data_IF_940029911045
#
_entry.id   IF_940029911045
#
_cell.length_a   1.000
_cell.length_b   1.000
_cell.length_c   1.000
_cell.angle_alpha   90.00
_cell.angle_beta   90.00
_cell.angle_gamma   90.00
#
_symmetry.space_group_name_H-M   'P 1'
#
loop_
_entity.id
_entity.type
_entity.pdbx_description
1 polymer ?
#
# COMPACT_ATOMS: atom_id res chain seq x y z
N UNK A 1 49.17 -34.71 -40.27
CA UNK A 1 47.76 -34.16 -40.86
C UNK A 1 46.79 -34.70 -39.85
N UNK A 2 46.45 -33.73 -38.30
CA UNK A 2 46.35 -34.62 -37.21
C UNK A 2 45.62 -32.99 -36.74
N UNK A 3 43.91 -33.07 -36.90
CA UNK A 3 43.38 -31.56 -36.69
C UNK A 3 43.02 -31.76 -35.42
N UNK A 4 43.32 -31.31 -34.28
CA UNK A 4 42.72 -31.36 -32.71
C UNK A 4 41.46 -30.46 -32.70
N UNK A 5 40.18 -31.00 -32.65
CA UNK A 5 39.10 -29.89 -32.59
C UNK A 5 38.67 -29.59 -31.01
N UNK A 6 38.93 -28.20 -30.73
CA UNK A 6 38.92 -28.15 -29.01
C UNK A 6 37.27 -28.58 -28.68
N UNK A 7 37.07 -29.01 -27.39
CA UNK A 7 36.04 -28.84 -26.99
C UNK A 7 34.99 -27.63 -26.38
N UNK A 8 33.69 -27.29 -26.85
CA UNK A 8 33.22 -26.25 -26.56
C UNK A 8 33.11 -26.39 -25.24
N UNK A 9 33.34 -25.62 -24.02
CA UNK A 9 32.87 -25.52 -22.90
C UNK A 9 31.38 -25.13 -22.51
N UNK A 10 30.48 -25.93 -22.05
CA UNK A 10 28.94 -25.13 -21.88
C UNK A 10 28.59 -24.05 -21.28
N UNK A 11 28.65 -23.04 -21.72
CA UNK A 11 28.12 -21.68 -20.95
C UNK A 11 27.31 -22.31 -19.67
N UNK A 12 27.95 -21.66 -18.64
CA UNK A 12 26.94 -21.69 -17.44
C UNK A 12 26.60 -20.17 -16.81
N UNK A 13 25.82 -19.75 -17.92
CA UNK A 13 25.41 -18.24 -17.59
C UNK A 13 24.34 -17.70 -18.09
N UNK A 14 22.93 -18.87 -17.42
CA UNK A 14 21.68 -18.06 -17.46
C UNK A 14 21.28 -17.82 -15.82
N UNK A 15 21.43 -16.72 -15.76
CA UNK A 15 21.34 -15.71 -14.68
C UNK A 15 19.91 -15.99 -13.90
N UNK A 16 19.59 -17.39 -12.76
CA UNK A 16 18.69 -17.51 -12.47
C UNK A 16 18.04 -15.82 -11.74
N UNK A 17 16.88 -16.04 -13.01
CA UNK A 17 15.39 -15.11 -13.10
C UNK A 17 14.60 -15.10 -11.55
N UNK A 18 15.22 -15.21 -10.58
CA UNK A 18 14.40 -14.96 -9.36
C UNK A 18 12.75 -14.69 -9.36
N UNK A 19 12.10 -15.67 -9.73
CA UNK A 19 10.79 -15.51 -10.16
C UNK A 19 9.84 -14.92 -8.70
N UNK A 20 9.80 -14.13 -8.74
CA UNK A 20 9.10 -13.23 -7.84
C UNK A 20 7.47 -13.92 -7.70
N UNK A 21 7.01 -13.06 -6.61
CA UNK A 21 5.31 -13.74 -6.36
C UNK A 21 4.70 -13.61 -7.90
N UNK A 22 4.03 -14.72 -8.06
CA UNK A 22 3.59 -14.51 -9.38
C UNK A 22 2.12 -13.64 -9.57
N UNK A 23 0.90 -13.86 -8.07
CA UNK A 23 0.07 -13.03 -7.73
C UNK A 23 -0.24 -11.83 -8.22
N UNK A 24 1.04 -11.07 -8.08
CA UNK A 24 0.82 -9.19 -8.25
C UNK A 24 -0.07 -9.27 -10.02
N UNK A 25 0.93 -9.90 -10.88
CA UNK A 25 1.06 -10.16 -12.05
C UNK A 25 -0.60 -10.70 -12.33
N UNK A 26 -0.96 -11.74 -11.99
CA UNK A 26 -2.05 -12.25 -11.95
C UNK A 26 -3.01 -11.11 -11.33
N UNK A 27 -3.14 -10.62 -10.56
CA UNK A 27 -4.09 -9.38 -9.60
C UNK A 27 -4.19 -8.00 -10.84
N UNK A 28 -3.08 -7.78 -11.35
CA UNK A 28 -2.93 -6.78 -12.08
C UNK A 28 -3.75 -7.32 -13.75
N UNK A 29 -3.46 -8.16 -13.89
CA UNK A 29 -4.29 -9.01 -15.14
C UNK A 29 -5.87 -9.30 -15.06
N UNK A 30 -6.36 -8.79 -13.71
CA UNK A 30 -7.66 -9.75 -13.40
C UNK A 30 -8.26 -8.33 -13.04
N UNK A 31 -7.11 -6.95 -12.95
CA UNK A 31 -7.72 -5.99 -12.94
C UNK A 31 -8.70 -5.34 -13.88
N UNK A 32 -7.59 -5.62 -14.91
CA UNK A 32 -7.73 -5.36 -16.18
C UNK A 32 -9.11 -5.76 -17.01
N UNK A 33 -9.62 -7.37 -16.76
CA UNK A 33 -10.38 -7.69 -17.05
C UNK A 33 -11.78 -7.05 -16.21
N UNK A 34 -11.38 -7.31 -14.89
CA UNK A 34 -12.57 -6.26 -14.40
C UNK A 34 -13.20 -5.35 -14.71
N UNK A 35 -12.40 -4.65 -15.27
CA UNK A 35 -12.47 -3.28 -15.88
C UNK A 35 -13.25 -2.69 -17.14
N UNK A 36 -13.46 -4.10 -17.79
CA UNK A 36 -13.74 -4.10 -19.15
C UNK A 36 -14.38 -5.83 -19.51
N UNK A 37 -15.56 -6.02 -18.46
CA UNK A 37 -16.12 -7.28 -18.41
C UNK A 37 -16.88 -7.28 -20.22
N UNK A 38 -16.37 -8.70 -20.35
CA UNK A 38 -16.99 -8.96 -21.30
C UNK A 38 -17.98 -10.05 -21.84
N UNK A 39 -18.20 -10.63 -20.49
CA UNK A 39 -19.79 -11.76 -20.03
C UNK A 39 -19.40 -11.31 -18.22
N UNK A 40 -20.52 -11.33 -17.52
CA UNK A 40 -20.99 -11.80 -16.20
C UNK A 40 -20.76 -12.89 -15.77
N UNK A 41 -20.87 -14.03 -16.77
CA UNK A 41 -20.13 -15.40 -15.70
C UNK A 41 -18.32 -15.32 -15.92
N UNK A 42 -17.62 -14.79 -16.48
CA UNK A 42 -16.32 -14.73 -16.60
C UNK A 42 -15.93 -13.35 -15.57
N UNK A 43 -16.85 -12.23 -15.34
CA UNK A 43 -16.79 -11.26 -14.13
C UNK A 43 -17.26 -11.98 -13.13
N UNK A 44 -17.91 -12.56 -12.04
CA UNK A 44 -18.05 -13.22 -11.03
C UNK A 44 -16.79 -14.10 -11.11
N UNK A 45 -16.42 -15.01 -11.66
CA UNK A 45 -15.13 -15.85 -11.72
C UNK A 45 -13.39 -15.01 -11.61
N UNK A 46 -13.39 -13.92 -12.25
CA UNK A 46 -12.25 -12.76 -11.97
C UNK A 46 -12.57 -12.38 -10.92
N UNK A 47 -13.70 -12.08 -10.32
CA UNK A 47 -13.90 -11.27 -9.18
C UNK A 47 -13.82 -11.94 -8.05
N UNK A 48 -13.78 -13.09 -8.19
CA UNK A 48 -13.86 -14.18 -6.91
C UNK A 48 -12.03 -14.28 -6.68
N UNK A 49 -11.62 -14.86 -7.91
CA UNK A 49 -10.03 -14.41 -8.04
C UNK A 49 -9.49 -13.40 -7.61
N UNK A 50 -9.93 -12.51 -7.98
CA UNK A 50 -9.21 -11.09 -7.23
C UNK A 50 -9.49 -11.16 -5.87
N UNK A 51 -10.77 -11.22 -5.16
CA UNK A 51 -11.19 -11.08 -4.04
C UNK A 51 -10.26 -12.43 -3.24
N UNK A 52 -9.86 -13.66 -3.53
CA UNK A 52 -9.46 -14.55 -2.72
C UNK A 52 -7.81 -13.70 -2.99
N UNK A 53 -7.05 -13.47 -3.85
CA UNK A 53 -5.47 -12.96 -4.21
C UNK A 53 -5.60 -12.10 -3.01
N UNK A 54 -6.45 -10.62 -3.04
CA UNK A 54 -6.11 -9.66 -2.21
C UNK A 54 -6.39 -10.14 -1.03
N UNK A 55 -7.82 -10.74 -0.26
CA UNK A 55 -8.07 -11.52 1.29
C UNK A 55 -6.54 -12.11 1.54
N UNK A 56 -6.02 -13.13 0.76
CA UNK A 56 -5.38 -13.94 1.14
C UNK A 56 -3.65 -13.26 1.57
N UNK A 57 -3.42 -12.11 0.54
CA UNK A 57 -2.47 -10.99 0.75
C UNK A 57 -2.26 -10.32 1.63
N UNK A 58 -3.43 -9.52 1.63
CA UNK A 58 -3.67 -8.17 3.22
C UNK A 58 -3.92 -9.93 4.34
N UNK A 59 -4.22 -10.78 4.37
CA UNK A 59 -3.91 -11.56 5.71
C UNK A 59 -2.90 -12.09 5.94
N UNK A 60 -1.81 -12.28 5.21
CA UNK A 60 -0.56 -12.03 5.08
C UNK A 60 -0.04 -11.36 5.85
N UNK A 61 -0.43 -9.77 5.19
CA UNK A 61 0.36 -8.58 5.57
C UNK A 61 -0.10 -7.89 6.86
N UNK A 62 -1.62 -8.81 7.66
CA UNK A 62 -1.67 -8.62 8.76
C UNK A 62 -1.31 -9.09 9.93
N UNK A 63 -1.13 -10.63 9.66
CA UNK A 63 0.36 -11.20 10.49
C UNK A 63 1.45 -10.61 10.87
N UNK A 64 1.92 -10.18 9.90
CA UNK A 64 3.53 -9.69 9.89
C UNK A 64 3.24 -8.50 10.68
N UNK A 65 1.89 -7.49 10.71
CA UNK A 65 2.08 -6.18 11.00
C UNK A 65 1.42 -6.41 12.81
N UNK A 66 0.86 -7.44 13.00
CA UNK A 66 -0.03 -7.52 14.17
C UNK A 66 1.14 -7.59 15.49
N UNK A 67 2.26 -8.14 15.07
CA UNK A 67 3.63 -8.66 16.31
C UNK A 67 4.16 -6.97 16.32
N UNK A 68 4.15 -5.86 15.56
CA UNK A 68 4.43 -4.78 15.90
C UNK A 68 3.59 -4.01 16.02
N UNK A 69 2.27 -4.18 16.33
CA UNK A 69 1.71 -3.02 16.28
C UNK A 69 0.20 -2.81 17.68
N UNK A 70 0.17 -4.69 17.69
CA UNK A 70 -0.72 -4.73 18.85
C UNK A 70 -1.48 -5.80 19.13
N UNK A 71 -2.48 -6.48 19.46
CA UNK A 71 -3.27 -7.96 19.88
C UNK A 71 -4.35 -7.46 19.14
N UNK A 72 -4.55 -8.72 18.27
CA UNK A 72 -6.27 -8.45 17.57
C UNK A 72 -6.57 -10.14 17.58
N UNK A 73 -7.28 -10.52 17.59
CA UNK A 73 -7.82 -11.75 17.17
C UNK A 73 -7.98 -12.46 15.93
N UNK A 74 -7.99 -13.64 15.65
CA UNK A 74 -8.02 -13.98 14.67
C UNK A 74 -8.59 -13.84 13.45
N UNK A 75 -10.83 -13.56 14.44
CA UNK A 75 -11.71 -13.35 13.90
C UNK A 75 -11.33 -11.89 13.68
N UNK A 76 -10.19 -10.70 14.01
CA UNK A 76 -10.69 -9.44 13.93
C UNK A 76 -9.83 -8.94 12.27
N UNK A 77 -8.51 -10.17 12.56
CA UNK A 77 -7.69 -9.99 11.12
C UNK A 77 -8.63 -10.57 10.12
N UNK A 78 -9.66 -11.75 10.07
CA UNK A 78 -10.30 -12.04 9.01
C UNK A 78 -11.32 -10.44 8.46
N UNK A 79 -11.65 -9.90 9.89
CA UNK A 79 -12.87 -9.33 9.33
C UNK A 79 -12.22 -7.91 8.39
N UNK A 80 -10.87 -7.63 8.92
CA UNK A 80 -10.31 -6.76 8.37
C UNK A 80 -9.73 -6.88 6.99
N UNK A 81 -9.27 -7.76 6.81
CA UNK A 81 -8.92 -9.16 5.56
C UNK A 81 -9.75 -9.00 4.35
N UNK A 82 -10.74 -9.38 5.22
CA UNK A 82 -12.78 -9.32 3.93
C UNK A 82 -12.96 -7.78 3.82
N UNK A 83 -12.51 -6.97 4.54
CA UNK A 83 -13.42 -5.54 4.47
C UNK A 83 -12.67 -4.66 3.19
N UNK A 84 -11.13 -4.75 3.42
CA UNK A 84 -10.00 -4.10 2.89
C UNK A 84 -9.96 -5.11 1.63
N UNK A 85 -10.04 -5.86 1.37
CA UNK A 85 -10.46 -6.59 0.36
C UNK A 85 -11.58 -6.67 -1.00
N UNK A 86 -12.54 -6.30 -0.21
CA UNK A 86 -13.89 -5.70 -0.87
C UNK A 86 -13.96 -4.18 -1.15
N UNK A 87 -13.34 -3.26 -0.63
CA UNK A 87 -13.22 -2.22 -0.80
C UNK A 87 -12.23 -2.43 -1.94
N UNK A 88 -10.90 -2.97 -1.99
CA UNK A 88 -9.99 -2.63 -2.85
C UNK A 88 -10.52 -3.15 -4.42
N UNK A 89 -11.28 -4.46 -3.89
CA UNK A 89 -12.31 -4.70 -5.43
C UNK A 89 -12.79 -3.57 -5.53
N UNK A 90 -13.74 -3.46 -5.08
CA UNK A 90 -14.94 -1.84 -5.71
C UNK A 90 -14.10 -0.74 -6.15
N UNK A 91 -12.42 -1.02 -5.66
CA UNK A 91 -12.03 0.57 -6.24
C UNK A 91 -10.68 -0.20 -7.61
N UNK A 92 -10.92 -1.62 -7.76
CA UNK A 92 -10.85 -2.27 -9.40
C UNK A 92 -11.87 -1.89 -9.87
N UNK A 93 -12.86 -2.15 -9.94
CA UNK A 93 -13.86 -2.10 -10.27
C UNK A 93 -14.22 -0.55 -11.12
N UNK A 94 -14.37 0.19 -10.40
CA UNK A 94 -14.63 1.40 -10.84
C UNK A 94 -13.21 2.56 -11.04
N UNK A 95 -12.21 1.68 -11.42
CA UNK A 95 -10.80 2.10 -12.05
C UNK A 95 -10.10 3.35 -10.85
N UNK A 96 -10.15 3.59 -9.99
CA UNK A 96 -10.01 4.42 -9.00
C UNK A 96 -8.32 4.17 -8.41
N UNK A 97 -8.72 2.42 -8.43
CA UNK A 97 -7.27 1.99 -8.05
C UNK A 97 -6.75 0.99 -9.50
N UNK A 98 -5.78 1.31 -10.02
CA UNK A 98 -4.76 0.82 -10.90
C UNK A 98 -3.30 0.72 -10.91
N UNK A 99 -3.08 -0.47 -11.26
CA UNK A 99 -1.82 -1.31 -11.56
C UNK A 99 -1.31 -1.52 -12.80
N UNK A 100 -1.96 -0.80 -13.34
CA UNK A 100 -1.01 -0.61 -14.82
C UNK A 100 0.00 -0.48 -14.47
N UNK A 101 1.02 -0.92 -15.33
CA UNK A 101 2.79 -0.28 -15.41
C UNK A 101 3.02 0.08 -14.19
N UNK A 102 2.80 -1.31 -12.86
CA UNK A 102 3.02 -0.93 -11.72
C UNK A 102 3.95 -2.56 -11.49
N UNK A 103 5.29 -2.16 -11.06
CA UNK A 103 6.03 -3.02 -10.28
C UNK A 103 5.15 -3.98 -9.09
N UNK A 104 5.69 -5.67 -9.50
CA UNK A 104 5.39 -6.34 -8.37
C UNK A 104 5.62 -6.02 -6.77
N UNK A 105 6.55 -5.38 -6.93
CA UNK A 105 7.18 -4.68 -5.09
C UNK A 105 6.14 -3.40 -5.40
N UNK A 106 5.81 -2.56 -5.69
CA UNK A 106 4.76 -1.92 -5.82
C UNK A 106 3.43 -2.14 -5.01
N UNK A 107 2.81 -2.59 -5.92
CA UNK A 107 1.86 -3.72 -5.71
C UNK A 107 1.52 -4.34 -3.67
N UNK A 108 2.63 -5.17 -3.91
CA UNK A 108 2.99 -5.89 -2.96
C UNK A 108 2.99 -4.57 -1.71
N UNK A 109 4.04 -3.48 -1.65
CA UNK A 109 4.18 -2.57 -1.01
C UNK A 109 2.58 -1.76 -0.32
N UNK A 110 1.75 -1.43 -1.61
CA UNK A 110 0.45 -0.93 -1.82
C UNK A 110 -0.76 -1.91 -0.30
N UNK A 111 -0.54 -2.93 -0.45
CA UNK A 111 -1.36 -4.14 0.09
C UNK A 111 -0.52 -4.00 1.79
N UNK A 112 0.55 -3.92 1.65
CA UNK A 112 1.32 -4.16 3.37
C UNK A 112 0.23 -2.62 3.83
N UNK A 113 0.66 -1.71 3.43
CA UNK A 113 0.53 -0.63 4.00
C UNK A 113 -1.41 -0.41 4.04
N UNK A 114 -2.30 -0.87 2.95
CA UNK A 114 -3.68 -1.14 3.54
C UNK A 114 -3.78 -2.33 4.61
N UNK A 115 -3.12 -3.36 4.77
CA UNK A 115 -3.59 -3.98 6.30
C UNK A 115 -3.12 -3.39 7.10
N UNK A 116 -2.12 -2.73 7.05
CA UNK A 116 -1.25 -1.71 8.22
C UNK A 116 -2.66 -0.98 8.76
N UNK A 117 -3.04 -0.10 7.99
CA UNK A 117 -3.94 1.02 8.20
C UNK A 117 -5.43 0.38 8.66
N UNK A 118 -5.47 -0.43 7.95
CA UNK A 118 -6.71 -1.66 8.13
C UNK A 118 -6.92 -2.04 9.83
N UNK A 119 -5.44 -2.30 10.27
CA UNK A 119 -5.37 -2.83 12.23
C UNK A 119 -5.24 -1.73 12.59
N UNK A 120 -4.64 -0.72 12.21
CA UNK A 120 -4.67 0.66 13.13
C UNK A 120 -5.81 1.25 13.30
N UNK A 121 -6.59 1.43 12.24
CA UNK A 121 -7.92 1.92 12.13
C UNK A 121 -9.14 0.95 13.10
N UNK A 122 -9.04 -0.28 13.44
CA UNK A 122 -9.26 -1.30 13.73
C UNK A 122 -9.25 -1.18 15.80
N UNK A 123 -7.73 -1.00 15.83
CA UNK A 123 -7.18 -0.74 17.76
C UNK A 123 -7.57 0.50 17.89
N UNK A 124 -7.47 1.35 17.12
CA UNK A 124 -8.43 2.66 17.19
C UNK A 124 -9.93 2.92 17.91
N UNK A 125 -10.54 2.01 16.78
CA UNK A 125 -12.17 1.92 17.26
C UNK A 125 -12.40 0.93 18.74
N UNK A 126 -11.43 -0.30 18.60
CA UNK A 126 -11.58 -0.66 19.74
C UNK A 126 -11.47 0.26 21.06
N UNK A 127 -10.08 0.91 20.98
CA UNK A 127 -9.95 1.78 22.22
C UNK A 127 -11.04 3.34 22.38
N UNK A 128 -11.99 3.55 21.52
CA UNK A 128 -12.49 4.65 21.70
C UNK A 128 -14.21 3.63 22.37
N UNK A 129 -14.14 2.20 22.26
CA UNK A 129 -14.82 1.31 22.54
C UNK A 129 -14.88 1.26 23.70
N UNK A 130 -13.87 1.24 24.47
CA UNK A 130 -13.15 1.30 25.98
C UNK A 130 -13.31 1.96 26.65
N UNK A 131 -13.28 3.44 26.02
CA UNK A 131 -13.54 4.80 27.22
C UNK A 131 -15.09 4.32 28.31
N UNK A 132 -14.95 4.64 29.38
CA UNK A 132 -15.41 4.24 30.72
C UNK A 132 -16.90 4.99 30.33
N UNK A 133 -18.02 3.45 30.59
CA UNK A 133 -19.43 4.00 31.12
C UNK A 133 -19.20 4.76 32.40
N UNK A 134 -19.38 6.39 32.88
CA UNK A 134 -19.66 6.34 33.66
C UNK A 134 -20.78 5.88 34.33
N UNK A 135 -20.58 4.80 35.59
CA UNK A 135 -21.23 3.95 36.36
C UNK A 135 -23.00 4.72 36.70
N UNK A 136 -23.07 6.26 36.02
CA UNK A 136 -24.23 6.84 36.40
C UNK A 136 -25.57 6.73 35.51
N UNK A 137 -24.96 5.80 34.34
CA UNK A 137 -26.40 6.00 33.21
C UNK A 137 -27.28 4.76 32.92
N UNK A 138 -28.37 4.94 33.38
CA UNK A 138 -29.45 4.48 33.71
C UNK A 138 -29.74 3.49 32.36
N UNK A 139 -30.27 2.14 32.46
CA UNK A 139 -29.79 0.87 31.53
C UNK A 139 -30.96 0.32 30.81
N UNK A 140 -31.87 2.05 30.24
CA UNK A 140 -32.58 1.83 29.37
C UNK A 140 -32.78 2.65 28.15
N UNK A 141 -32.19 3.25 27.92
CA UNK A 141 -31.97 4.50 27.01
C UNK A 141 -31.04 4.05 25.78
N UNK A 142 -31.84 2.90 24.79
CA UNK A 142 -30.96 2.26 23.84
C UNK A 142 -32.05 2.51 22.81
N UNK A 143 -32.29 3.91 22.29
CA UNK A 143 -33.42 4.02 21.07
C UNK A 143 -32.91 3.36 20.20
N UNK A 144 -33.70 3.52 19.07
CA UNK A 144 -33.75 2.37 17.62
C UNK A 144 -32.55 3.33 16.53
N UNK A 145 -31.95 4.70 17.07
CA UNK A 145 -30.88 5.25 16.27
C UNK A 145 -29.62 4.65 15.61
N UNK A 146 -29.07 3.50 16.83
CA UNK A 146 -28.00 3.01 16.53
C UNK A 146 -27.49 2.13 15.46
N UNK A 147 -28.77 1.76 15.04
CA UNK A 147 -28.64 0.68 13.46
C UNK A 147 -28.34 1.47 12.98
N UNK A 148 -29.12 2.15 12.16
CA UNK A 148 -28.84 3.08 11.22
C UNK A 148 -27.32 4.37 11.12
N UNK A 149 -26.72 4.69 12.13
CA UNK A 149 -25.51 4.89 11.88
C UNK A 149 -24.46 4.11 11.78
N UNK A 150 -24.50 3.01 11.73
CA UNK A 150 -23.56 1.83 11.53
C UNK A 150 -23.87 1.44 9.90
N UNK A 151 -24.80 2.01 8.99
CA UNK A 151 -24.97 1.16 7.85
C UNK A 151 -24.15 2.60 6.74
N UNK A 152 -23.76 3.47 7.56
CA UNK A 152 -22.90 4.57 6.75
C UNK A 152 -21.09 3.87 6.57
N UNK A 153 -21.28 2.92 6.04
CA UNK A 153 -19.80 2.24 5.09
C UNK A 153 -20.00 1.43 4.09
N UNK A 154 -21.42 2.83 3.15
CA UNK A 154 -21.08 2.17 1.74
C UNK A 154 -20.45 3.64 1.38
N UNK A 155 -19.51 3.79 0.67
CA UNK A 155 -18.36 5.23 0.58
C UNK A 155 -19.43 6.00 0.07
N UNK A 156 -20.10 7.79 0.38
CA UNK A 156 -19.97 8.18 -0.01
C UNK A 156 -19.11 9.15 -0.87
N UNK A 157 -19.54 9.22 -1.83
CA UNK A 157 -18.65 10.10 -3.33
C UNK A 157 -18.31 11.16 -2.10
N UNK A 158 -17.00 11.08 -1.54
CA UNK A 158 -16.50 12.31 -0.80
C UNK A 158 -16.93 13.54 -1.55
N UNK A 159 -17.04 14.72 -0.76
CA UNK A 159 -17.31 15.84 -1.07
C UNK A 159 -16.54 16.49 -1.80
N UNK A 160 -16.35 17.01 -3.19
CA UNK A 160 -15.43 17.62 -3.77
C UNK A 160 -13.89 18.15 -3.29
N UNK A 161 -14.75 19.05 -2.37
CA UNK A 161 -13.83 20.10 -1.25
C UNK A 161 -12.82 18.57 -0.59
N UNK A 162 -12.78 17.50 -0.29
CA UNK A 162 -12.40 16.64 0.47
C UNK A 162 -11.26 15.84 -0.89
N UNK A 163 -11.88 15.72 -2.11
CA UNK A 163 -11.19 15.28 -2.97
C UNK A 163 -10.25 15.76 -3.72
N UNK A 164 -10.17 17.33 -3.70
CA UNK A 164 -9.31 18.45 -3.82
C UNK A 164 -8.39 18.56 -2.51
N UNK A 165 -8.39 18.70 -1.62
CA UNK A 165 -7.70 18.83 -0.90
C UNK A 165 -6.71 17.37 -0.40
N UNK A 166 -6.72 16.40 -0.93
CA UNK A 166 -6.28 15.01 -0.43
C UNK A 166 -5.62 15.20 -2.27
N UNK A 167 -5.88 15.75 -3.21
CA UNK A 167 -4.82 15.95 -4.41
C UNK A 167 -3.95 17.03 -4.25
N UNK A 168 -4.08 18.15 -3.44
CA UNK A 168 -2.87 18.82 -3.35
C UNK A 168 -2.46 18.85 -2.27
N UNK A 169 -2.75 18.08 -1.10
CA UNK A 169 -1.68 17.18 -0.34
C UNK A 169 -1.04 15.90 -1.13
N UNK A 170 -1.33 15.44 -1.87
CA UNK A 170 -0.55 14.08 -2.44
C UNK A 170 0.34 15.22 -3.36
N UNK A 171 -0.16 16.23 -4.33
CA UNK A 171 0.89 16.94 -4.79
C UNK A 171 1.86 17.51 -4.47
N UNK A 172 2.04 18.24 -3.27
CA UNK A 172 2.39 18.80 -2.18
C UNK A 172 3.62 17.93 -1.73
N UNK A 173 3.11 16.56 -1.52
CA UNK A 173 3.99 15.44 -0.76
C UNK A 173 5.03 15.03 -2.41
N UNK A 174 4.76 14.94 -3.18
CA UNK A 174 5.14 14.84 -4.57
C UNK A 174 6.46 15.34 -4.42
N UNK A 175 5.84 16.79 -4.67
CA UNK A 175 6.84 17.61 -4.96
C UNK A 175 8.00 18.29 -3.73
N UNK A 176 7.69 17.83 -2.69
CA UNK A 176 8.70 17.65 -1.67
C UNK A 176 9.59 16.67 -1.60
N UNK A 177 9.08 14.99 -2.38
CA UNK A 177 9.80 14.03 -2.12
C UNK A 177 10.92 14.17 -3.47
N UNK A 178 10.65 14.78 -4.59
CA UNK A 178 11.13 15.23 -5.94
C UNK A 178 12.42 16.27 -5.45
N UNK A 179 12.47 16.72 -4.48
CA UNK A 179 13.52 17.95 -3.86
C UNK A 179 14.50 17.10 -3.31
N UNK A 180 14.19 15.65 -2.65
CA UNK A 180 15.09 14.64 -2.00
C UNK A 180 16.62 14.30 -3.25
N UNK A 181 17.64 14.17 -2.51
CA UNK A 181 18.38 13.10 -3.43
C UNK A 181 17.82 11.69 -4.40
N UNK A 182 18.46 11.30 -5.08
CA UNK A 182 17.62 10.00 -5.67
C UNK A 182 18.09 8.91 -4.78
N UNK A 183 18.91 9.04 -4.45
CA UNK A 183 18.93 7.78 -2.76
C UNK A 183 17.97 7.95 -2.13
N UNK A 184 18.26 9.22 -1.48
CA UNK A 184 17.12 9.31 -0.44
C UNK A 184 15.93 8.97 -0.71
N UNK A 185 15.33 9.00 -1.87
CA UNK A 185 14.19 8.96 -2.54
C UNK A 185 13.75 7.70 -2.67
N UNK A 186 15.08 7.06 -3.03
CA UNK A 186 14.36 5.71 -3.40
C UNK A 186 14.62 4.99 -1.76
N UNK A 187 15.28 5.19 -1.31
CA UNK A 187 15.27 4.67 0.55
C UNK A 187 13.96 5.17 1.13
N UNK A 188 13.09 6.47 0.81
CA UNK A 188 11.83 6.74 1.70
C UNK A 188 10.49 5.97 0.79
N UNK A 189 10.85 6.15 -0.81
CA UNK A 189 9.60 5.48 -1.29
C UNK A 189 9.44 3.82 -0.87
N UNK A 190 10.60 2.74 -0.48
CA UNK A 190 10.93 2.00 0.32
C UNK A 190 10.06 1.78 1.88
N UNK A 191 10.74 2.56 2.16
CA UNK A 191 10.34 2.70 3.92
C UNK A 191 8.47 3.13 3.90
N UNK A 192 7.88 4.17 2.90
CA UNK A 192 7.15 4.48 3.15
C UNK A 192 5.82 4.30 2.82
N UNK A 193 6.27 3.50 1.10
CA UNK A 193 4.96 2.53 0.37
C UNK A 193 5.41 1.29 0.16
N UNK A 194 6.46 0.60 0.12
CA UNK A 194 6.91 -0.41 0.35
C UNK A 194 7.00 -1.28 1.98
N UNK A 195 7.11 -0.29 3.09
CA UNK A 195 6.82 -0.73 4.29
C UNK A 195 8.01 -1.53 5.18
N UNK A 196 9.29 -1.53 4.06
CA UNK A 196 10.38 -2.14 4.34
C UNK A 196 10.70 -1.73 5.37
N UNK A 197 12.07 -2.62 6.15
CA UNK A 197 12.56 -2.16 7.43
C UNK A 197 14.10 -1.80 7.09
N UNK A 198 14.68 -0.98 8.07
CA UNK A 198 16.20 -0.34 7.63
C UNK A 198 16.77 -1.66 7.14
N UNK A 199 16.76 -2.91 7.37
CA UNK A 199 17.48 -4.01 7.15
C UNK A 199 17.17 -4.22 6.09
N UNK A 200 15.94 -4.44 5.32
CA UNK A 200 15.83 -4.54 3.86
C UNK A 200 15.78 -4.27 2.96
N UNK A 201 15.53 -2.97 3.27
CA UNK A 201 16.11 -1.29 2.66
C UNK A 201 17.66 -1.55 2.34
N UNK A 202 18.39 -1.79 3.10
CA UNK A 202 19.95 -1.95 3.42
C UNK A 202 20.23 -3.19 2.18
N UNK A 203 19.67 -4.22 1.88
CA UNK A 203 20.10 -5.39 1.54
C UNK A 203 19.38 -5.01 0.13
N UNK A 204 18.44 -3.84 -0.38
CA UNK A 204 17.98 -3.95 -1.81
C UNK A 204 19.04 -3.30 -2.32
N UNK A 205 19.24 -4.29 -3.67
CA UNK A 205 20.16 -4.06 -4.54
C UNK A 205 20.65 -2.46 -4.92
N UNK A 206 19.44 -1.74 -5.50
CA UNK A 206 19.24 -0.44 -5.58
C UNK A 206 20.05 0.58 -4.19
N UNK A 207 19.89 0.18 -3.19
CA UNK A 207 20.52 0.59 -2.07
C UNK A 207 21.86 0.32 -1.69
N UNK A 208 21.86 -0.82 -1.38
CA UNK A 208 23.28 -1.21 -0.91
C UNK A 208 23.87 -0.53 0.24
N UNK A 209 23.02 -0.72 1.36
CA UNK A 209 24.11 0.26 2.38
C UNK A 209 24.12 -0.65 3.80
N UNK A 210 24.55 -0.24 4.68
CA UNK A 210 24.39 -0.35 6.00
C UNK A 210 22.93 -0.25 6.88
N UNK A 211 21.89 -1.04 7.68
CA UNK A 211 21.03 -0.15 8.32
C UNK A 211 21.17 0.75 8.84
N UNK A 212 22.17 0.82 9.56
CA UNK A 212 22.62 1.92 10.49
C UNK A 212 22.69 3.76 9.61
N UNK A 213 22.80 3.14 8.43
CA UNK A 213 23.25 4.10 7.66
C UNK A 213 21.54 5.03 6.59
N UNK A 214 20.89 3.98 6.04
CA UNK A 214 19.69 3.98 6.49
C UNK A 214 18.82 4.57 7.48
N UNK A 215 19.13 4.24 8.34
CA UNK A 215 18.29 4.96 9.23
C UNK A 215 18.70 6.37 9.96
N UNK A 216 19.71 6.58 9.41
CA UNK A 216 20.16 7.97 9.24
C UNK A 216 19.40 9.01 7.79
N UNK A 217 19.70 8.17 6.72
CA UNK A 217 19.13 8.88 5.83
C UNK A 217 17.76 9.51 6.01
N UNK A 218 16.55 7.95 6.50
CA UNK A 218 15.39 8.14 6.59
C UNK A 218 14.98 9.46 7.70
N UNK A 219 16.13 9.15 8.58
CA UNK A 219 15.52 10.92 9.83
C UNK A 219 15.79 12.15 8.94
N UNK A 220 16.83 11.79 8.38
CA UNK A 220 16.91 13.26 7.32
C UNK A 220 15.96 13.86 6.30
N UNK A 221 15.64 12.36 5.87
CA UNK A 221 14.17 12.84 4.84
C UNK A 221 12.93 12.76 5.38
N UNK A 222 12.28 12.66 6.52
CA UNK A 222 11.92 12.68 7.05
C UNK A 222 11.65 14.82 8.08
N UNK A 223 13.16 14.89 8.09
CA UNK A 223 12.96 16.27 8.50
C UNK A 223 12.71 17.46 7.34
N UNK A 224 13.34 16.87 5.86
CA UNK A 224 13.32 17.53 4.90
C UNK A 224 11.83 17.83 4.37
N UNK A 225 10.83 16.61 4.04
CA UNK A 225 9.77 16.69 3.64
C UNK A 225 8.66 17.29 4.74
N UNK A 226 9.07 17.04 6.22
CA UNK A 226 8.14 17.60 7.01
C UNK A 226 7.87 19.15 6.80
N UNK A 227 9.53 19.94 6.66
CA UNK A 227 9.87 21.13 6.47
C UNK A 227 9.33 21.82 5.55
N UNK A 228 9.60 21.05 4.13
CA UNK A 228 8.86 21.58 2.77
C UNK A 228 7.33 21.44 3.11
N UNK A 229 6.73 20.48 3.21
CA UNK A 229 5.23 19.99 3.76
C UNK A 229 4.80 21.71 4.25
N UNK A 230 5.53 21.95 5.46
CA UNK A 230 5.01 23.04 6.39
C UNK A 230 5.14 24.42 5.61
N UNK A 231 6.06 24.43 5.16
CA UNK A 231 6.41 25.47 4.11
C UNK A 231 5.24 25.94 3.32
N UNK A 232 4.60 24.82 2.47
CA UNK A 232 3.43 24.26 1.40
C UNK A 232 1.89 24.86 2.60
N UNK A 233 1.92 25.03 3.76
CA UNK A 233 1.08 24.84 4.59
C UNK A 233 0.14 23.93 4.67
N UNK A 234 1.06 22.77 4.54
CA UNK A 234 0.43 21.27 5.14
C UNK A 234 1.12 20.86 6.36
N UNK A 235 0.32 20.10 7.14
CA UNK A 235 0.85 19.55 8.60
C UNK A 235 1.04 18.14 8.34
N UNK A 236 1.90 17.18 8.58
CA UNK A 236 1.87 15.94 8.74
C UNK A 236 0.30 15.40 9.53
N UNK A 237 -0.04 16.14 11.13
CA UNK A 237 -0.47 15.32 11.53
C UNK A 237 -2.73 15.83 10.71
N UNK A 238 -2.68 16.35 10.23
CA UNK A 238 -3.59 16.29 9.44
C UNK A 238 -3.88 15.92 7.31
N UNK A 239 -3.42 14.64 7.75
CA UNK A 239 -3.47 13.73 6.38
C UNK A 239 -5.13 13.91 6.15
N UNK A 240 -5.68 13.77 5.00
CA UNK A 240 -6.85 13.36 4.71
C UNK A 240 -7.08 12.29 5.07
N UNK A 241 -8.31 11.67 5.24
CA UNK A 241 -8.61 10.13 4.84
C UNK A 241 -8.22 10.06 3.15
N UNK A 242 -7.92 8.75 2.70
CA UNK A 242 -7.95 8.34 1.73
C UNK A 242 -6.42 8.65 0.79
N UNK A 243 -5.81 9.55 1.46
CA UNK A 243 -4.61 10.48 0.98
C UNK A 243 -3.34 9.30 0.02
N UNK A 244 -3.61 8.30 0.47
CA UNK A 244 -2.30 7.06 0.46
C UNK A 244 -2.92 6.63 -0.82
N UNK A 245 -4.21 7.21 -1.65
CA UNK A 245 -4.44 6.27 -3.00
C UNK A 245 -3.87 7.35 -4.18
N UNK A 246 -4.10 8.78 -3.51
CA UNK A 246 -3.89 9.61 -4.64
C UNK A 246 -2.42 10.05 -4.53
N UNK A 247 -1.59 9.41 -3.31
CA UNK A 247 -0.24 9.44 -3.20
C UNK A 247 0.64 8.13 -4.10
N UNK A 248 -0.56 6.76 -4.05
CA UNK A 248 -0.15 5.75 -4.93
C UNK A 248 0.03 6.34 -5.92
N UNK A 249 -1.10 6.82 -6.83
CA UNK A 249 -1.40 7.24 -7.99
C UNK A 249 -0.31 8.26 -8.29
N UNK A 250 0.67 9.15 -7.47
CA UNK A 250 1.05 10.18 -8.00
C UNK A 250 2.61 9.84 -7.75
N UNK A 251 3.19 8.95 -7.08
CA UNK A 251 4.60 8.15 -7.31
C UNK A 251 4.69 7.17 -8.06
N UNK A 252 5.48 6.64 -9.47
CA UNK A 252 5.64 5.40 -9.47
C UNK A 252 7.23 4.82 -9.32
N UNK A 253 7.34 3.61 -8.81
CA UNK A 253 8.79 3.53 -8.80
C UNK A 253 10.11 3.77 -10.09
N UNK A 254 8.98 3.13 -11.31
CA UNK A 254 9.98 3.42 -13.01
C UNK A 254 10.75 4.92 -12.60
N UNK A 255 9.91 6.00 -11.92
CA UNK A 255 10.15 7.35 -11.81
C UNK A 255 11.25 7.44 -10.75
N UNK A 256 11.27 6.70 -10.18
CA UNK A 256 12.08 6.74 -8.79
C UNK A 256 13.29 6.14 -9.02
N UNK A 257 13.27 5.28 -9.93
CA UNK A 257 14.39 4.41 -10.28
C UNK A 257 15.27 4.79 -11.40
N UNK A 258 14.35 5.37 -12.67
CA UNK A 258 15.21 5.63 -13.55
C UNK A 258 14.71 7.47 -13.94
N UNK A 259 15.51 8.48 -13.05
CA UNK A 259 15.13 9.79 -13.06
C UNK A 259 15.37 10.53 -14.38
N UNK A 260 15.50 9.59 -15.54
CA UNK A 260 16.02 10.29 -16.87
C UNK A 260 15.72 10.00 -17.72
N UNK A 261 14.56 9.59 -18.01
CA UNK A 261 13.84 8.97 -19.18
C UNK A 261 12.17 9.56 -19.55
N UNK A 262 12.06 10.48 -18.84
CA UNK A 262 10.88 11.11 -18.63
C UNK A 262 10.71 12.94 -19.36
N UNK A 263 11.56 13.08 -20.43
CA UNK A 263 10.99 13.90 -21.48
C UNK A 263 11.02 13.48 -22.97
#
# INVERSE_FOLDING_TARGET
MQQETPAGHPSLDSPATSQGPLWPKRLEQLSRTLRHPQNNSQQDRDREAAWFLLNASISKYLRIHLSRLGKASPEDLEDIASQKSLDLLRRIESGSWEMTGRTDGEIMGFLSKAARNGLLDHLREKRRRIEPVDEDRPEWDVGPDTLENAVRTMSPIDPPDIQVERNEFAAALRECAEQLSDRSRKIWFFRVFCGLSSREIACHPEVSLKASHVDVLLQRTRIMIRDCMRQKGHHPQEIPPGTFVELWKAFRLEEILNPGVGE
#
